data_IF_253334133606
#
_entry.id   IF_253334133606
#
_cell.length_a   1.000
_cell.length_b   1.000
_cell.length_c   1.000
_cell.angle_alpha   90.00
_cell.angle_beta   90.00
_cell.angle_gamma   90.00
#
_symmetry.space_group_name_H-M   'P 1'
#
loop_
_entity.id
_entity.type
_entity.pdbx_description
1 polymer ?
#
# COMPACT_ATOMS: atom_id res chain seq x y z
N UNK A 1 -9.36 -31.15 -40.02
CA UNK A 1 -8.82 -29.81 -40.89
C UNK A 1 -9.00 -28.79 -39.38
N UNK A 2 -7.53 -28.48 -39.32
CA UNK A 2 -7.45 -27.02 -38.11
C UNK A 2 -7.62 -26.73 -37.26
N UNK A 3 -7.18 -26.73 -35.59
CA UNK A 3 -6.47 -25.84 -35.44
C UNK A 3 -5.92 -24.45 -35.27
N UNK A 4 -6.43 -24.02 -34.43
CA UNK A 4 -5.76 -22.57 -33.44
C UNK A 4 -6.07 -22.54 -32.17
N UNK A 5 -6.30 -22.71 -31.22
CA UNK A 5 -4.33 -21.78 -30.71
C UNK A 5 -4.63 -20.56 -29.77
N UNK A 6 -5.11 -20.06 -29.45
CA UNK A 6 -5.10 -18.91 -28.06
C UNK A 6 -4.26 -18.98 -27.54
N UNK A 7 -3.11 -18.44 -27.65
CA UNK A 7 -1.56 -18.43 -26.80
C UNK A 7 -1.93 -17.83 -25.82
N UNK A 8 -1.67 -18.61 -24.73
CA UNK A 8 -1.35 -18.21 -23.60
C UNK A 8 0.28 -17.22 -23.54
N UNK A 9 0.33 -16.33 -23.28
CA UNK A 9 1.56 -14.97 -23.99
C UNK A 9 2.06 -15.63 -22.21
N UNK A 10 3.07 -16.63 -22.62
CA UNK A 10 4.11 -16.67 -21.60
C UNK A 10 5.26 -15.43 -21.61
N UNK A 11 4.86 -14.34 -20.65
CA UNK A 11 5.64 -12.96 -20.21
C UNK A 11 6.77 -13.97 -19.41
N UNK A 12 8.07 -13.51 -20.46
CA UNK A 12 9.24 -13.33 -20.06
C UNK A 12 10.11 -13.41 -18.64
N UNK A 13 10.24 -14.35 -18.12
CA UNK A 13 10.63 -14.18 -16.34
C UNK A 13 12.12 -12.89 -16.79
N UNK A 14 11.54 -11.80 -15.88
CA UNK A 14 12.61 -11.30 -15.65
C UNK A 14 13.09 -11.51 -14.23
N UNK A 15 14.57 -12.03 -14.07
CA UNK A 15 14.82 -12.63 -12.68
C UNK A 15 15.56 -11.40 -12.28
N UNK A 16 14.83 -10.69 -11.96
CA UNK A 16 14.44 -9.44 -10.49
C UNK A 16 14.73 -10.12 -9.46
N UNK A 17 15.68 -10.32 -8.29
CA UNK A 17 15.36 -10.97 -6.85
C UNK A 17 14.19 -10.74 -6.41
N UNK A 18 13.19 -11.70 -6.57
CA UNK A 18 11.63 -11.54 -5.82
C UNK A 18 11.90 -11.73 -4.34
N UNK A 19 11.48 -10.74 -3.56
CA UNK A 19 11.31 -10.96 -2.00
C UNK A 19 9.83 -11.88 -2.41
N UNK A 20 10.40 -13.24 -1.94
CA UNK A 20 9.41 -14.09 -1.76
C UNK A 20 8.97 -14.32 -0.34
N UNK A 21 7.74 -13.87 -0.26
CA UNK A 21 6.78 -14.26 1.53
C UNK A 21 6.08 -14.91 1.52
N UNK A 22 6.99 -16.59 0.81
CA UNK A 22 6.42 -17.85 0.80
C UNK A 22 6.53 -17.91 2.27
N UNK A 23 6.97 -17.13 3.45
CA UNK A 23 6.69 -17.56 5.10
C UNK A 23 5.75 -16.80 5.48
N UNK A 24 4.84 -15.96 4.79
CA UNK A 24 3.74 -15.29 5.00
C UNK A 24 2.44 -16.21 5.18
N UNK A 25 1.86 -16.28 5.74
CA UNK A 25 0.69 -17.45 5.34
C UNK A 25 -0.76 -16.22 4.50
N UNK A 26 -0.79 -17.15 3.57
CA UNK A 26 -1.65 -16.42 2.96
C UNK A 26 -3.33 -15.37 3.62
N UNK A 27 -3.45 -14.44 3.09
CA UNK A 27 -5.03 -13.52 3.25
C UNK A 27 -4.18 -12.22 3.71
N UNK A 28 -5.17 -11.18 4.31
CA UNK A 28 -4.99 -9.50 4.07
C UNK A 28 -4.25 -9.42 5.76
N UNK A 29 -3.48 -8.58 5.63
CA UNK A 29 -2.83 -8.02 6.79
C UNK A 29 -2.39 -6.58 6.90
N UNK A 30 -3.13 -5.79 8.02
CA UNK A 30 -3.30 -4.40 8.18
C UNK A 30 -2.22 -3.90 9.01
N UNK A 31 -1.63 -2.77 8.94
CA UNK A 31 -1.12 -2.07 10.48
C UNK A 31 -2.20 -0.21 10.20
N UNK A 32 -2.16 -0.27 11.41
CA UNK A 32 -2.54 1.23 11.28
C UNK A 32 -1.80 2.04 12.64
N UNK A 33 -2.00 3.59 12.53
CA UNK A 33 -1.24 4.08 13.79
C UNK A 33 -2.68 3.86 14.97
N UNK A 34 -1.92 3.82 16.00
CA UNK A 34 -2.92 4.18 17.10
C UNK A 34 -3.87 5.16 17.20
N UNK A 35 -3.51 6.04 17.28
CA UNK A 35 -4.33 7.83 17.64
C UNK A 35 -5.01 7.91 16.38
N UNK A 36 -5.65 9.50 16.12
CA UNK A 36 -6.34 10.31 14.95
C UNK A 36 -4.75 11.26 15.20
N UNK A 37 -4.59 11.80 13.98
CA UNK A 37 -3.77 13.50 13.94
C UNK A 37 -4.61 14.00 14.79
N UNK A 38 -4.11 15.54 14.76
CA UNK A 38 -4.72 16.56 15.04
C UNK A 38 -6.17 17.01 14.12
N UNK A 39 -6.22 16.72 12.64
CA UNK A 39 -7.06 16.77 11.95
C UNK A 39 -8.41 15.91 11.80
N UNK A 40 -8.10 14.50 12.66
CA UNK A 40 -9.05 13.28 13.21
C UNK A 40 -9.06 12.53 12.09
N UNK A 41 -7.56 12.49 11.18
CA UNK A 41 -7.30 11.30 10.64
C UNK A 41 -6.23 10.31 11.22
N UNK A 42 -6.60 8.99 10.76
CA UNK A 42 -6.02 7.95 10.75
C UNK A 42 -5.45 7.02 10.09
N UNK A 43 -4.51 6.98 9.67
CA UNK A 43 -4.01 6.34 8.43
C UNK A 43 -3.61 4.66 8.56
N UNK A 44 -4.06 3.77 7.97
CA UNK A 44 -3.83 2.72 7.42
C UNK A 44 -3.17 2.21 6.26
N UNK A 45 -2.56 0.75 6.42
CA UNK A 45 -2.34 -0.07 5.40
C UNK A 45 -2.64 -1.29 5.15
N UNK A 46 -3.03 -1.95 4.04
CA UNK A 46 -3.31 -2.89 4.12
C UNK A 46 -2.63 -3.84 3.08
N UNK A 47 -2.34 -5.29 3.23
CA UNK A 47 -1.50 -5.94 2.05
C UNK A 47 -2.19 -7.55 2.01
N UNK A 48 -2.93 -7.91 0.61
CA UNK A 48 -3.14 -9.32 0.97
C UNK A 48 -1.59 -10.00 0.02
N UNK A 49 -1.74 -10.96 0.79
CA UNK A 49 -0.35 -12.11 0.38
C UNK A 49 -1.65 -13.20 0.11
N UNK A 50 -0.96 -14.02 -1.39
CA UNK A 50 -1.57 -15.04 -1.82
C UNK A 50 -0.26 -15.47 -2.69
N UNK A 51 -0.21 -16.87 -2.62
CA UNK A 51 1.14 -17.93 -2.73
C UNK A 51 2.79 -17.11 -2.58
N UNK A 52 2.83 -16.50 -1.50
CA UNK A 52 4.10 -15.87 -1.44
C UNK A 52 3.91 -14.71 -1.75
N UNK A 53 3.44 -14.30 -2.67
CA UNK A 53 3.02 -13.14 -3.52
C UNK A 53 2.18 -11.97 -2.23
N UNK A 54 2.81 -10.52 -2.66
CA UNK A 54 1.44 -9.78 -2.86
C UNK A 54 1.03 -9.36 -4.18
N UNK A 55 -0.38 -9.58 -3.27
CA UNK A 55 -1.21 -9.47 -4.58
C UNK A 55 -2.27 -7.96 -4.71
N UNK A 56 -2.27 -7.79 -3.44
CA UNK A 56 -2.98 -6.43 -2.98
C UNK A 56 -2.46 -5.35 -2.21
N UNK A 57 -2.28 -4.31 -2.29
CA UNK A 57 -1.95 -3.13 -1.33
C UNK A 57 -2.91 -2.29 -1.06
N UNK A 58 -3.68 -1.69 0.10
CA UNK A 58 -4.62 -0.63 0.20
C UNK A 58 -3.73 0.43 0.91
N UNK A 59 -3.76 1.97 0.76
CA UNK A 59 -3.30 2.75 2.03
C UNK A 59 -3.84 3.85 1.71
N UNK A 60 -4.64 4.40 2.87
CA UNK A 60 -5.93 5.36 3.12
C UNK A 60 -5.38 6.18 4.66
N UNK A 61 -6.26 7.20 4.88
CA UNK A 61 -6.62 7.46 6.13
C UNK A 61 -8.02 7.34 6.15
N UNK A 62 -8.59 6.77 7.37
CA UNK A 62 -9.54 7.27 7.76
C UNK A 62 -10.34 8.37 8.52
N UNK A 63 -11.08 8.83 8.85
CA UNK A 63 -11.65 9.65 9.35
C UNK A 63 -11.98 9.55 10.69
N UNK A 64 -12.38 10.23 12.15
CA UNK A 64 -13.17 10.39 12.67
C UNK A 64 -15.08 9.38 12.30
N UNK A 65 -15.06 10.14 11.55
CA UNK A 65 -16.40 10.05 10.72
C UNK A 65 -16.83 9.02 9.93
N UNK A 66 -15.77 8.10 9.58
CA UNK A 66 -15.81 7.32 8.80
C UNK A 66 -15.27 7.49 7.38
N UNK A 67 -15.25 8.91 6.63
CA UNK A 67 -14.57 8.72 5.25
C UNK A 67 -13.40 8.77 5.67
N UNK A 68 -12.79 8.33 4.03
CA UNK A 68 -11.36 8.18 3.12
C UNK A 68 -10.74 9.20 3.18
N UNK A 69 -9.57 9.65 3.13
CA UNK A 69 -8.87 10.85 2.71
C UNK A 69 -8.83 11.06 1.26
N UNK A 70 -8.97 9.98 0.71
CA UNK A 70 -8.57 10.15 -0.72
C UNK A 70 -9.84 10.23 -1.32
N UNK A 71 -10.95 9.99 -0.81
CA UNK A 71 -12.37 10.19 -1.44
C UNK A 71 -12.89 11.72 -1.10
N UNK A 72 -11.84 12.40 0.22
CA UNK A 72 -12.44 13.84 0.44
C UNK A 72 -12.13 15.03 -0.51
N UNK A 73 -12.86 15.05 -0.83
CA UNK A 73 -12.97 16.72 -2.04
C UNK A 73 -12.14 17.85 -1.54
N UNK A 74 -12.25 17.88 -0.44
CA UNK A 74 -12.13 19.17 0.39
C UNK A 74 -10.52 19.48 0.41
N UNK A 75 -10.07 18.08 0.40
CA UNK A 75 -9.02 17.50 1.23
C UNK A 75 -8.32 17.51 -0.04
N UNK A 76 -8.93 16.87 -1.48
CA UNK A 76 -8.33 16.97 -2.86
C UNK A 76 -8.01 18.46 -3.22
N UNK A 77 -8.84 19.08 -3.13
CA UNK A 77 -9.03 20.49 -3.78
C UNK A 77 -7.79 21.40 -2.82
N UNK A 78 -7.89 20.84 -1.39
CA UNK A 78 -6.26 21.54 -0.75
C UNK A 78 -4.73 21.39 -1.20
N UNK A 79 -5.17 20.07 -1.01
CA UNK A 79 -3.70 19.49 -1.50
C UNK A 79 -3.12 19.48 -3.08
N UNK A 80 -4.19 19.34 -3.65
CA UNK A 80 -4.10 19.93 -5.14
C UNK A 80 -3.55 21.52 -5.41
N UNK A 81 -4.20 22.02 -5.35
CA UNK A 81 -3.69 23.74 -5.08
C UNK A 81 -2.19 23.64 -4.68
N UNK A 82 -1.67 23.03 -3.74
CA UNK A 82 -0.40 23.44 -3.04
C UNK A 82 0.44 22.75 -3.83
N UNK A 83 0.82 21.19 -4.21
CA UNK A 83 1.33 20.51 -5.15
C UNK A 83 0.97 19.98 -6.42
N UNK A 84 -0.21 19.95 -6.75
CA UNK A 84 -0.52 19.59 -8.19
C UNK A 84 -0.88 18.13 -8.36
N UNK A 85 -0.74 17.09 -6.58
CA UNK A 85 -1.53 16.36 -6.94
C UNK A 85 -2.96 15.95 -5.79
N UNK A 86 -3.24 14.87 -5.50
CA UNK A 86 -4.51 15.04 -4.77
C UNK A 86 -3.94 13.35 -4.30
N UNK A 87 -5.42 13.27 -3.31
CA UNK A 87 -4.76 11.90 -2.11
C UNK A 87 -4.77 10.52 -2.82
N UNK A 88 -6.08 10.63 -3.82
CA UNK A 88 -5.97 9.55 -4.32
C UNK A 88 -5.22 8.60 -5.22
N UNK A 89 -4.39 10.21 -6.32
CA UNK A 89 -3.42 9.95 -6.94
C UNK A 89 -2.18 9.45 -6.34
N UNK A 90 -2.06 9.82 -5.26
CA UNK A 90 -0.65 9.75 -4.06
C UNK A 90 -0.90 8.42 -3.60
N UNK A 91 -1.74 8.02 -3.28
CA UNK A 91 -1.90 7.18 -2.05
C UNK A 91 -1.59 5.44 -3.02
N UNK A 92 -2.33 5.76 -4.62
CA UNK A 92 -2.28 4.45 -5.58
C UNK A 92 -0.33 4.68 -6.46
N UNK A 93 -0.18 5.87 -6.44
CA UNK A 93 1.18 5.32 -6.71
C UNK A 93 2.15 5.01 -5.66
N UNK A 94 1.72 5.26 -4.09
CA UNK A 94 2.66 4.33 -3.10
C UNK A 94 2.15 2.64 -2.93
N UNK A 95 1.11 2.70 -3.13
CA UNK A 95 0.59 0.98 -3.12
C UNK A 95 0.99 0.43 -4.69
N UNK A 96 1.42 0.54 -5.98
CA UNK A 96 1.84 0.26 -6.68
C UNK A 96 2.90 0.13 -6.68
N UNK A 97 3.58 1.03 -6.20
CA UNK A 97 5.12 1.25 -6.05
C UNK A 97 5.74 -0.22 -4.98
N UNK A 98 4.70 -0.67 -3.58
CA UNK A 98 5.07 -1.22 -3.18
C UNK A 98 4.85 -2.97 -3.50
N UNK A 99 3.70 -2.78 -4.63
CA UNK A 99 3.41 -4.04 -5.59
C UNK A 99 4.48 -4.40 -6.29
N UNK A 100 5.43 -3.52 -6.89
CA UNK A 100 6.55 -3.50 -7.51
C UNK A 100 7.42 -3.99 -6.94
N UNK A 101 7.62 -3.15 -6.24
CA UNK A 101 9.08 -3.34 -5.06
C UNK A 101 9.37 -4.36 -3.86
N UNK A 102 8.09 -4.48 -3.55
CA UNK A 102 7.83 -5.87 -3.24
C UNK A 102 8.83 -5.25 -0.91
N UNK A 103 9.34 -4.08 -1.19
CA UNK A 103 10.35 -3.26 0.10
C UNK A 103 9.38 -2.18 0.45
N UNK A 104 8.92 -1.86 1.58
CA UNK A 104 8.46 -0.37 2.07
C UNK A 104 9.62 0.48 1.79
N UNK A 105 10.75 0.15 2.46
CA UNK A 105 12.05 1.09 2.29
C UNK A 105 12.10 1.76 0.95
N UNK A 106 12.53 0.82 0.15
CA UNK A 106 12.56 1.16 -1.30
C UNK A 106 11.34 2.00 -1.95
N UNK A 107 10.09 2.17 -1.62
CA UNK A 107 9.04 3.10 -2.19
C UNK A 107 9.25 4.06 -1.83
N UNK A 108 9.33 5.58 -3.63
CA UNK A 108 9.64 6.70 -3.32
C UNK A 108 9.02 7.36 -2.68
N UNK A 109 9.31 8.54 -2.09
CA UNK A 109 8.51 9.82 -1.93
C UNK A 109 8.15 10.35 -3.15
N UNK A 110 6.33 10.18 -2.88
CA UNK A 110 5.32 10.91 -3.81
C UNK A 110 5.68 12.40 -3.53
N UNK A 111 6.05 13.25 -4.30
CA UNK A 111 6.25 14.86 -4.76
C UNK A 111 4.60 14.98 -4.21
N UNK A 112 4.62 16.04 -3.08
CA UNK A 112 2.97 16.76 -2.90
C UNK A 112 2.67 15.53 -1.32
N UNK A 113 3.04 14.54 -1.20
CA UNK A 113 2.51 13.56 0.06
C UNK A 113 3.62 12.74 0.84
N UNK A 114 4.93 13.92 1.25
CA UNK A 114 5.65 13.13 1.48
C UNK A 114 5.91 13.00 3.10
N UNK A 115 4.62 13.53 3.78
CA UNK A 115 4.46 12.88 5.09
C UNK A 115 3.71 11.60 5.13
N UNK A 116 2.38 11.40 3.94
CA UNK A 116 1.78 10.01 3.62
C UNK A 116 3.02 9.18 3.36
N UNK A 117 3.98 9.30 2.35
CA UNK A 117 5.00 8.57 1.89
C UNK A 117 5.50 7.83 3.17
N UNK A 118 6.26 8.52 4.20
CA UNK A 118 6.88 8.41 5.19
C UNK A 118 6.06 7.86 5.77
N UNK A 119 4.72 8.25 6.39
CA UNK A 119 3.99 7.14 7.30
C UNK A 119 3.69 5.26 6.28
N UNK A 120 3.47 5.45 5.51
CA UNK A 120 3.39 4.59 4.33
C UNK A 120 4.74 3.55 4.58
N UNK A 121 5.81 4.12 4.54
CA UNK A 121 7.06 3.28 4.84
C UNK A 121 6.93 2.69 6.23
N UNK A 122 6.50 3.32 7.54
CA UNK A 122 6.54 2.76 8.78
C UNK A 122 5.46 1.71 8.69
N UNK A 123 4.15 2.11 8.22
CA UNK A 123 3.59 1.06 8.41
C UNK A 123 3.52 -0.03 7.52
N UNK A 124 4.34 -0.11 6.70
CA UNK A 124 4.59 -1.06 5.61
C UNK A 124 5.46 -1.75 6.46
N UNK A 125 6.81 -1.14 7.00
CA UNK A 125 7.35 -1.93 7.90
C UNK A 125 7.15 -3.12 8.88
N UNK A 126 6.29 -1.78 9.96
CA UNK A 126 5.31 -3.06 10.51
C UNK A 126 4.59 -4.26 10.48
N UNK A 127 3.97 -3.94 9.23
CA UNK A 127 2.93 -4.98 8.87
C UNK A 127 3.66 -5.93 8.49
N UNK A 128 5.14 -5.82 7.48
CA UNK A 128 5.97 -7.12 7.33
C UNK A 128 6.34 -7.93 8.65
N UNK A 129 6.73 -7.01 9.59
CA UNK A 129 7.05 -7.42 10.83
C UNK A 129 6.27 -8.25 11.22
N UNK A 130 4.88 -8.22 11.68
CA UNK A 130 3.73 -8.71 11.88
C UNK A 130 3.24 -9.62 11.22
N UNK A 131 3.19 -9.44 10.05
CA UNK A 131 2.59 -10.76 8.95
C UNK A 131 3.82 -11.90 9.08
N UNK A 132 4.93 -11.44 9.38
CA UNK A 132 5.95 -12.55 9.47
C UNK A 132 5.90 -13.95 10.98
N UNK A 133 5.30 -13.00 11.52
CA UNK A 133 5.19 -13.88 13.00
C UNK A 133 3.22 -14.22 12.53
N UNK A 134 3.00 -13.76 11.75
CA UNK A 134 1.06 -14.42 11.26
C UNK A 134 0.38 -13.46 11.76
N UNK A 135 0.80 -12.32 12.90
CA UNK A 135 -0.01 -11.59 13.29
C UNK A 135 -0.92 -10.63 12.22
N UNK A 136 -2.58 -10.95 12.23
CA UNK A 136 -3.30 -9.93 11.10
C UNK A 136 -3.21 -8.72 11.47
N UNK A 137 -2.40 -7.82 12.22
CA UNK A 137 -2.67 -6.87 12.86
C UNK A 137 -1.67 -6.27 13.40
N UNK A 138 -0.86 -4.85 12.99
CA UNK A 138 -0.08 -4.20 13.60
C UNK A 138 -0.71 -2.63 13.94
N UNK A 139 -0.37 -2.52 15.14
CA UNK A 139 -1.22 -1.65 15.63
C UNK A 139 0.38 -0.52 16.00
N UNK A 140 0.50 0.53 15.71
CA UNK A 140 2.08 1.72 15.77
C UNK A 140 1.59 2.90 16.04
N UNK A 141 3.01 3.89 17.17
CA UNK A 141 2.69 5.32 17.64
C UNK A 141 2.74 5.79 16.61
N UNK A 142 3.02 7.42 16.37
CA UNK A 142 2.55 7.94 15.60
C UNK A 142 4.21 8.65 15.40
#
# INVERSE_FOLDING_TARGET
MVKRGGAFALCLAVLLGACSFSSIPNGTYRATYQDFDENGWKDFLEVTFDGGKMVQVVYDYQHKEGRFKSQDADYHRVMYASSGIGPEKAFRELADALLEKGNPEMVDVVTGATVSSQSFRRLGAALLQSARRGEKEAIISR
#
